data_IF_155332120133
#
_entry.id   IF_155332120133
#
_cell.length_a   1.000
_cell.length_b   1.000
_cell.length_c   1.000
_cell.angle_alpha   90.00
_cell.angle_beta   90.00
_cell.angle_gamma   90.00
#
_symmetry.space_group_name_H-M   'P 1'
#
loop_
_entity.id
_entity.type
_entity.pdbx_description
1 polymer ?
#
# COMPACT_ATOMS: atom_id res chain seq x y z
N UNK A 1 27.58 15.36 10.90
CA UNK A 1 28.27 14.91 9.83
C UNK A 1 27.91 16.11 8.55
N UNK A 2 27.74 17.38 8.44
CA UNK A 2 28.13 18.24 7.54
C UNK A 2 27.16 18.58 6.13
N UNK A 3 25.77 17.18 5.99
CA UNK A 3 24.59 17.23 4.95
C UNK A 3 24.15 18.63 5.52
N UNK A 4 23.75 19.44 4.05
CA UNK A 4 22.93 20.23 4.01
C UNK A 4 21.78 20.66 3.74
N UNK A 5 21.50 19.41 2.26
CA UNK A 5 20.88 19.03 1.72
C UNK A 5 19.90 17.37 1.58
N UNK A 6 19.08 17.23 2.16
CA UNK A 6 17.89 15.79 2.88
C UNK A 6 17.21 15.50 2.17
N UNK A 7 16.72 14.26 1.95
CA UNK A 7 16.00 13.82 0.99
C UNK A 7 15.61 12.74 1.76
N UNK A 8 14.64 12.87 2.25
CA UNK A 8 13.51 11.56 3.01
C UNK A 8 12.66 10.49 2.41
N UNK A 9 12.90 9.65 1.71
CA UNK A 9 11.49 8.90 1.05
C UNK A 9 10.95 8.05 1.98
N UNK A 10 9.40 7.74 2.54
CA UNK A 10 9.36 6.76 3.49
C UNK A 10 9.11 5.43 2.63
N UNK A 11 9.23 4.16 3.25
CA UNK A 11 9.03 3.36 2.37
C UNK A 11 7.27 2.55 2.93
N UNK A 12 6.21 3.36 3.08
CA UNK A 12 4.89 3.37 3.32
C UNK A 12 4.02 3.40 2.21
N UNK A 13 3.26 2.17 2.40
CA UNK A 13 2.23 2.13 1.42
C UNK A 13 1.25 3.19 0.91
N UNK A 14 0.40 3.72 2.01
CA UNK A 14 -0.23 4.15 2.52
C UNK A 14 0.21 5.73 2.57
N UNK A 15 -0.49 6.51 3.20
CA UNK A 15 -0.68 7.73 4.07
C UNK A 15 -1.37 7.93 5.27
N UNK A 16 -0.24 6.80 5.89
CA UNK A 16 -0.74 6.70 7.56
C UNK A 16 -0.72 7.65 8.72
N UNK A 17 -0.52 7.17 9.69
CA UNK A 17 -0.28 7.94 11.03
C UNK A 17 1.16 7.99 11.28
N UNK A 18 2.23 6.91 10.77
CA UNK A 18 3.64 7.05 10.60
C UNK A 18 4.43 8.05 9.41
N UNK A 19 3.26 8.21 8.62
CA UNK A 19 3.51 9.01 7.63
C UNK A 19 3.08 10.77 7.94
N UNK A 20 2.48 10.79 8.62
CA UNK A 20 1.71 11.93 9.25
C UNK A 20 3.06 12.53 10.43
N UNK A 21 3.52 11.39 10.98
CA UNK A 21 4.53 11.51 12.03
C UNK A 21 6.04 11.88 11.37
N UNK A 22 6.14 11.15 10.50
CA UNK A 22 7.42 12.04 9.71
C UNK A 22 6.89 12.76 8.87
N UNK A 23 6.37 13.49 8.55
CA UNK A 23 5.66 14.73 7.96
C UNK A 23 6.19 15.84 8.86
N UNK A 24 5.72 15.58 10.09
CA UNK A 24 6.20 16.49 11.34
C UNK A 24 7.20 16.73 12.07
N UNK A 25 7.86 15.08 12.05
CA UNK A 25 9.24 15.42 12.57
C UNK A 25 10.69 16.34 10.89
N UNK A 26 10.07 15.93 9.75
CA UNK A 26 10.33 16.84 8.75
C UNK A 26 10.45 18.00 8.65
N UNK A 27 9.28 18.56 9.17
CA UNK A 27 8.48 20.12 9.40
C UNK A 27 9.64 20.35 10.26
N UNK A 28 9.76 19.85 11.79
CA UNK A 28 10.41 20.68 12.61
C UNK A 28 11.67 20.66 12.56
N UNK A 29 12.47 19.58 11.60
CA UNK A 29 14.15 19.99 10.93
C UNK A 29 14.44 20.57 10.24
N UNK A 30 13.51 21.50 9.71
CA UNK A 30 13.33 22.01 8.21
C UNK A 30 14.35 23.42 8.50
N UNK A 31 14.47 23.99 9.48
CA UNK A 31 15.53 24.86 10.14
C UNK A 31 17.35 24.60 10.14
N UNK A 32 17.22 23.15 10.14
CA UNK A 32 18.04 22.43 10.68
C UNK A 32 19.50 22.40 9.55
N UNK A 33 18.36 22.20 8.14
CA UNK A 33 19.24 22.15 6.93
C UNK A 33 18.90 22.96 5.68
N UNK A 34 20.30 23.50 5.05
CA UNK A 34 19.54 24.13 3.38
C UNK A 34 18.26 24.15 2.61
N UNK A 35 18.36 22.65 2.94
CA UNK A 35 17.01 22.04 2.20
C UNK A 35 16.59 20.74 2.75
N UNK A 36 15.20 20.49 3.07
CA UNK A 36 15.02 19.15 3.29
C UNK A 36 13.83 18.78 2.82
N UNK A 37 13.62 17.69 1.62
CA UNK A 37 12.30 16.97 0.98
C UNK A 37 12.10 15.81 1.57
N UNK A 38 10.28 15.36 1.03
CA UNK A 38 9.67 14.13 1.88
C UNK A 38 9.45 13.44 0.53
N UNK A 39 9.51 12.55 0.47
CA UNK A 39 8.97 11.90 -1.33
C UNK A 39 7.73 11.33 -0.47
N UNK A 40 6.78 10.88 -1.30
CA UNK A 40 5.42 10.46 -1.23
C UNK A 40 5.30 8.93 -1.45
N UNK A 41 4.06 8.22 -0.17
CA UNK A 41 4.16 6.93 0.31
C UNK A 41 3.71 6.43 -1.61
N UNK A 42 3.58 4.95 -1.56
CA UNK A 42 3.43 3.90 -2.71
C UNK A 42 1.87 4.49 -3.08
N UNK A 43 0.87 4.53 -2.69
CA UNK A 43 -0.42 5.15 -2.99
C UNK A 43 -0.77 6.44 -2.61
N UNK A 44 -0.46 7.30 -3.33
CA UNK A 44 -0.58 8.51 -2.91
C UNK A 44 -1.53 9.21 -4.25
N UNK A 45 -1.40 8.64 -5.45
CA UNK A 45 -2.42 9.17 -6.48
C UNK A 45 -3.40 7.95 -7.22
N UNK A 46 -4.32 8.52 -7.79
CA UNK A 46 -4.78 7.17 -8.27
C UNK A 46 -4.20 6.34 -9.89
N UNK A 47 -3.11 7.06 -10.23
CA UNK A 47 -2.69 6.61 -10.93
C UNK A 47 -1.73 5.81 -10.56
N UNK A 48 -0.90 5.63 -8.84
CA UNK A 48 -0.01 5.05 -8.86
C UNK A 48 -0.71 3.73 -8.06
N UNK A 49 -2.26 3.72 -7.59
CA UNK A 49 -2.75 2.33 -7.79
C UNK A 49 -3.07 1.87 -9.09
N UNK A 50 -3.49 2.33 -10.01
CA UNK A 50 -3.44 1.71 -11.16
C UNK A 50 -1.97 0.97 -11.57
N UNK A 51 -0.91 1.58 -11.26
CA UNK A 51 0.47 1.14 -11.50
C UNK A 51 0.69 0.05 -10.81
N UNK A 52 0.97 0.00 -9.74
CA UNK A 52 1.14 -1.36 -8.41
C UNK A 52 0.12 -1.93 -8.55
N UNK A 53 -1.10 -2.00 -8.96
CA UNK A 53 -1.81 -3.03 -8.88
C UNK A 53 -1.50 -4.15 -10.65
N UNK A 54 -0.90 -2.88 -11.84
CA UNK A 54 -0.65 -4.04 -12.87
C UNK A 54 0.61 -4.50 -12.40
N UNK A 55 1.28 -4.00 -11.91
CA UNK A 55 2.94 -4.76 -11.87
C UNK A 55 2.56 -5.93 -10.76
N UNK A 56 1.35 -5.55 -9.60
CA UNK A 56 1.42 -6.97 -8.47
C UNK A 56 0.56 -8.01 -9.33
N UNK A 57 -0.04 -7.37 -10.54
CA UNK A 57 -1.09 -8.30 -11.51
C UNK A 57 0.31 -9.35 -12.55
N UNK A 58 0.74 -8.47 -13.24
CA UNK A 58 2.14 -9.06 -13.63
C UNK A 58 2.79 -10.47 -13.19
N UNK A 59 3.40 -9.57 -11.79
CA UNK A 59 4.29 -10.69 -11.03
C UNK A 59 3.53 -11.82 -10.65
N UNK A 60 2.41 -11.64 -10.00
CA UNK A 60 1.79 -12.61 -8.98
C UNK A 60 0.20 -13.62 -9.60
N UNK A 61 -0.13 -12.65 -10.14
CA UNK A 61 -1.93 -12.78 -10.79
C UNK A 61 -1.90 -14.42 -11.20
N UNK A 62 -3.20 -14.82 -10.66
CA UNK A 62 -3.15 -16.21 -11.68
C UNK A 62 -4.59 -16.10 -11.98
N UNK A 63 -4.48 -16.34 -13.00
CA UNK A 63 -5.85 -16.26 -13.70
C UNK A 63 -7.09 -16.80 -13.08
N UNK A 64 -7.02 -18.41 -13.17
CA UNK A 64 -7.89 -19.63 -12.66
C UNK A 64 -8.49 -19.38 -11.12
N UNK A 65 -7.29 -18.15 -10.50
CA UNK A 65 -7.69 -18.21 -8.97
C UNK A 65 -8.50 -16.75 -8.36
N UNK A 66 -9.32 -16.37 -7.70
CA UNK A 66 -9.41 -15.18 -6.80
C UNK A 66 -7.85 -14.98 -6.60
N UNK A 67 -7.48 -13.68 -6.59
CA UNK A 67 -6.42 -13.50 -6.34
C UNK A 67 -6.54 -12.22 -5.49
N UNK A 68 -5.89 -12.57 -4.03
CA UNK A 68 -6.29 -11.59 -3.15
C UNK A 68 -4.93 -11.11 -2.05
N UNK A 69 -4.95 -9.62 -2.11
CA UNK A 69 -4.18 -9.05 -1.34
C UNK A 69 -4.18 -8.88 -0.11
N UNK A 70 -3.50 -9.51 0.62
CA UNK A 70 -3.45 -9.39 2.52
C UNK A 70 -2.65 -8.30 2.73
N UNK A 71 -3.21 -7.41 3.06
CA UNK A 71 -2.94 -6.47 3.78
C UNK A 71 -3.17 -5.94 5.37
N UNK A 72 -2.01 -5.52 6.09
CA UNK A 72 -1.77 -5.76 7.31
C UNK A 72 -2.13 -3.97 7.62
N UNK A 73 -3.25 -3.64 8.22
CA UNK A 73 -3.65 -2.20 8.89
C UNK A 73 -4.10 -2.50 10.44
N UNK A 74 -3.87 -1.16 10.98
CA UNK A 74 -3.83 -1.07 12.11
C UNK A 74 -4.57 0.70 12.44
N UNK A 75 -4.96 1.03 10.92
CA UNK A 75 -5.53 2.54 11.62
C UNK A 75 -6.81 2.37 10.58
N UNK A 76 -7.91 3.26 10.92
CA UNK A 76 -8.85 3.46 9.97
C UNK A 76 -8.63 3.94 8.64
N UNK A 77 -7.30 4.97 8.34
CA UNK A 77 -6.91 5.66 6.71
C UNK A 77 -6.39 4.24 5.87
N UNK A 78 -5.98 3.41 6.65
CA UNK A 78 -5.20 2.42 5.75
C UNK A 78 -6.63 1.59 5.10
N UNK A 79 -7.28 1.18 5.89
CA UNK A 79 -8.54 0.36 5.88
C UNK A 79 -9.25 1.50 4.82
N UNK A 80 -9.19 2.86 4.51
CA UNK A 80 -9.77 3.55 3.31
C UNK A 80 -8.69 3.08 2.23
N UNK A 81 -7.57 2.65 2.17
CA UNK A 81 -6.94 2.56 1.41
C UNK A 81 -7.01 1.26 0.69
N UNK A 82 -7.88 0.20 1.42
CA UNK A 82 -7.90 -1.14 1.26
C UNK A 82 -9.35 -0.99 -0.12
N UNK A 83 -10.69 -0.23 0.77
CA UNK A 83 -11.79 0.33 -0.07
C UNK A 83 -11.16 1.05 -1.49
N UNK A 84 -10.42 1.70 -1.73
CA UNK A 84 -9.65 2.49 -2.87
C UNK A 84 -9.13 1.27 -3.96
N UNK A 85 -8.02 0.39 -3.04
CA UNK A 85 -7.89 -0.66 -3.73
C UNK A 85 -9.02 -1.42 -4.80
N UNK A 86 -9.86 -2.13 -4.11
CA UNK A 86 -11.20 -2.55 -4.66
C UNK A 86 -12.13 -2.40 -5.11
N UNK A 87 -11.96 -0.90 -5.22
CA UNK A 87 -12.76 0.02 -6.36
C UNK A 87 -12.03 0.25 -7.71
N UNK A 88 -10.93 0.77 -7.68
CA UNK A 88 -9.89 0.35 -8.72
C UNK A 88 -9.66 -0.92 -9.50
N UNK A 89 -9.94 -1.87 -8.89
CA UNK A 89 -9.80 -3.05 -9.38
C UNK A 89 -11.04 -3.64 -10.17
N UNK A 90 -11.84 -2.86 -9.62
CA UNK A 90 -13.73 -3.34 -10.25
C UNK A 90 -13.43 -2.37 -11.27
N UNK A 91 -12.76 -1.16 -11.44
CA UNK A 91 -13.21 -0.31 -12.41
C UNK A 91 -12.19 -0.69 -13.31
N UNK A 92 -11.30 -1.19 -13.13
CA UNK A 92 -10.08 -1.67 -13.89
C UNK A 92 -10.45 -3.00 -14.88
N UNK A 93 -11.75 -3.30 -14.24
CA UNK A 93 -12.42 -5.39 -14.67
C UNK A 93 -11.97 -6.33 -14.24
N UNK A 94 -10.75 -6.20 -12.70
CA UNK A 94 -9.97 -6.88 -12.62
C UNK A 94 -11.16 -7.72 -11.46
N UNK A 95 -12.06 -8.60 -12.24
CA UNK A 95 -13.21 -9.03 -11.29
C UNK A 95 -12.66 -10.37 -10.47
N UNK A 96 -11.51 -11.24 -10.73
CA UNK A 96 -10.95 -11.79 -10.10
C UNK A 96 -9.75 -11.07 -8.76
N UNK A 97 -9.34 -10.23 -8.74
CA UNK A 97 -9.08 -9.45 -7.30
C UNK A 97 -9.76 -8.81 -6.65
N UNK A 98 -9.37 -8.98 -5.23
CA UNK A 98 -9.72 -8.54 -3.77
C UNK A 98 -8.48 -8.03 -2.82
N UNK A 99 -9.09 -7.30 -2.14
CA UNK A 99 -7.83 -6.66 -1.43
C UNK A 99 -9.07 -6.90 0.32
N UNK A 100 -7.62 -7.55 1.18
CA UNK A 100 -8.61 -7.47 2.56
C UNK A 100 -7.45 -7.29 3.53
N UNK A 101 -7.85 -6.95 4.64
CA UNK A 101 -7.01 -6.67 6.10
C UNK A 101 -6.99 -7.84 6.95
N UNK A 102 -5.94 -8.09 7.43
CA UNK A 102 -5.69 -9.43 8.18
C UNK A 102 -6.04 -8.73 9.94
N UNK A 103 -6.00 -7.34 9.96
CA UNK A 103 -6.67 -6.86 11.62
C UNK A 103 -7.45 -6.11 11.13
N UNK A 104 -8.30 -5.31 10.24
CA UNK A 104 -9.57 -4.69 10.69
C UNK A 104 -10.38 -4.63 9.11
N UNK A 105 -10.67 -4.03 8.43
CA UNK A 105 -12.15 -4.02 7.25
C UNK A 105 -11.19 -4.18 5.88
N UNK A 106 -12.00 -4.91 4.47
CA UNK A 106 -12.48 -5.53 4.78
C UNK A 106 -11.71 -7.21 5.49
N UNK A 107 -12.44 -7.92 6.75
CA UNK A 107 -11.65 -8.95 7.72
C UNK A 107 -12.12 -9.87 6.24
N UNK A 108 -11.68 -11.01 6.64
CA UNK A 108 -11.16 -12.45 6.09
C UNK A 108 -12.96 -13.02 5.70
N UNK A 109 -14.04 -12.79 6.66
CA UNK A 109 -15.39 -13.71 6.78
C UNK A 109 -16.15 -12.33 5.80
N UNK A 110 -15.80 -11.39 5.11
CA UNK A 110 -16.29 -10.68 4.99
C UNK A 110 -15.56 -10.83 3.28
N UNK A 111 -14.45 -11.15 2.80
CA UNK A 111 -13.83 -12.40 2.07
C UNK A 111 -14.45 -12.94 1.23
N UNK A 112 -14.65 -13.90 2.29
CA UNK A 112 -15.47 -14.99 1.76
C UNK A 112 -16.84 -14.64 1.16
N UNK A 113 -17.50 -13.60 1.88
CA UNK A 113 -18.82 -13.82 1.46
C UNK A 113 -18.44 -13.63 0.38
N UNK A 114 -17.84 -12.22 0.07
CA UNK A 114 -17.76 -11.45 -1.82
C UNK A 114 -17.32 -13.22 -2.46
N UNK A 115 -16.34 -13.67 -2.13
CA UNK A 115 -15.66 -14.59 -2.83
C UNK A 115 -16.85 -15.96 -3.16
N UNK A 116 -17.50 -16.71 -2.51
CA UNK A 116 -19.03 -17.10 -2.62
C UNK A 116 -19.91 -16.63 -3.60
N UNK A 117 -19.82 -15.20 -4.20
CA UNK A 117 -20.80 -14.86 -4.90
C UNK A 117 -20.39 -15.16 -6.24
N UNK A 118 -18.95 -15.01 -6.66
CA UNK A 118 -17.95 -15.75 -7.89
C UNK A 118 -18.25 -16.95 -7.68
N UNK A 119 -17.59 -17.68 -9.22
CA UNK A 119 -17.73 -18.93 -9.49
C UNK A 119 -16.21 -19.95 -9.06
N UNK A 120 -15.48 -19.23 -8.70
CA UNK A 120 -13.79 -19.88 -8.70
C UNK A 120 -14.17 -20.60 -7.53
N UNK A 121 -13.36 -21.40 -7.55
CA UNK A 121 -13.07 -22.41 -6.19
C UNK A 121 -11.40 -22.31 -5.80
N UNK A 122 -10.77 -21.55 -6.30
CA UNK A 122 -9.43 -21.17 -5.91
C UNK A 122 -8.88 -20.35 -5.31
N UNK A 123 -8.11 -19.48 -4.63
CA UNK A 123 -7.95 -18.62 -4.14
C UNK A 123 -6.13 -18.51 -3.64
N UNK A 124 -5.31 -17.18 -4.60
CA UNK A 124 -4.66 -17.43 -4.49
C UNK A 124 -3.94 -15.72 -3.47
N UNK A 125 -3.49 -16.24 -2.43
CA UNK A 125 -3.17 -14.92 -1.31
C UNK A 125 -1.71 -14.27 -1.33
N UNK A 126 -1.79 -13.17 -1.70
CA UNK A 126 0.01 -12.13 -1.97
C UNK A 126 -0.41 -11.14 -0.73
N UNK A 127 1.14 -11.42 -0.21
CA UNK A 127 1.29 -10.14 0.44
C UNK A 127 1.19 -8.97 0.26
N UNK A 128 0.74 -8.13 0.28
CA UNK A 128 0.12 -6.36 0.14
C UNK A 128 1.05 -5.91 1.33
N UNK A 129 2.67 -5.57 1.35
CA UNK A 129 3.55 -5.07 2.32
C UNK A 129 4.45 -4.74 1.52
N UNK A 130 5.51 -4.31 2.16
CA UNK A 130 6.63 -3.54 1.09
C UNK A 130 7.45 -4.44 2.05
N UNK A 131 7.93 -4.38 2.95
CA UNK A 131 8.87 -5.39 4.11
C UNK A 131 8.09 -5.85 4.98
N UNK A 132 7.98 -7.05 5.72
CA UNK A 132 7.48 -7.54 6.73
C UNK A 132 8.21 -8.50 7.82
N UNK A 133 8.28 -8.11 8.45
CA UNK A 133 8.39 -8.78 9.73
C UNK A 133 7.65 -10.86 9.09
N UNK A 134 8.55 -11.04 8.51
CA UNK A 134 8.02 -12.53 8.46
C UNK A 134 7.35 -13.37 9.04
N UNK A 135 7.80 -13.15 10.25
CA UNK A 135 6.59 -14.11 11.11
C UNK A 135 5.43 -14.04 11.02
N UNK A 136 5.13 -12.29 11.40
CA UNK A 136 3.18 -12.08 11.07
C UNK A 136 2.72 -12.21 9.62
N UNK A 137 3.55 -12.11 8.40
CA UNK A 137 2.55 -12.58 7.11
C UNK A 137 2.52 -13.81 7.25
N UNK A 138 3.63 -14.60 7.80
CA UNK A 138 3.23 -16.46 7.79
C UNK A 138 2.42 -16.75 8.37
N UNK A 139 2.10 -16.38 9.95
CA UNK A 139 0.94 -15.91 10.90
C UNK A 139 -0.59 -15.90 9.94
N UNK A 140 -0.90 -14.43 9.94
CA UNK A 140 -1.88 -14.28 9.18
C UNK A 140 -2.18 -14.93 7.67
N UNK A 141 -1.13 -15.09 6.74
CA UNK A 141 -1.45 -16.63 5.71
C UNK A 141 -1.97 -17.72 6.25
N UNK A 142 -1.51 -18.52 7.27
CA UNK A 142 -1.87 -19.68 7.51
C UNK A 142 -2.94 -19.80 8.53
N UNK A 143 -3.32 -18.68 9.22
CA UNK A 143 -4.87 -18.64 9.49
C UNK A 143 -5.74 -17.90 8.34
N UNK A 144 -5.22 -17.10 7.23
CA UNK A 144 -6.32 -17.34 5.78
C UNK A 144 -6.44 -18.38 5.22
N UNK A 145 -5.49 -19.01 4.84
CA UNK A 145 -5.57 -20.20 4.39
C UNK A 145 -6.48 -21.31 5.33
N UNK A 146 -6.11 -21.30 6.32
CA UNK A 146 -7.39 -22.82 7.12
C UNK A 146 -8.58 -21.64 6.78
N UNK A 147 -8.66 -20.61 7.41
CA UNK A 147 -10.21 -19.86 6.99
C UNK A 147 -10.91 -20.54 5.47
N UNK A 148 -9.99 -20.29 4.58
CA UNK A 148 -10.49 -20.30 3.27
C UNK A 148 -10.49 -21.81 3.16
N UNK A 149 -9.81 -22.61 3.30
CA UNK A 149 -9.93 -24.37 3.04
C UNK A 149 -11.09 -24.70 3.97
N UNK A 150 -11.66 -24.16 4.58
CA UNK A 150 -12.54 -24.63 5.83
C UNK A 150 -14.21 -24.23 4.91
N UNK A 151 -13.78 -22.88 4.13
CA UNK A 151 -14.82 -22.11 3.30
C UNK A 151 -14.90 -22.78 2.11
N UNK A 152 -14.19 -23.89 1.91
CA UNK A 152 -14.29 -24.75 0.45
C UNK A 152 -13.51 -24.74 -0.61
N UNK A 153 -12.42 -23.61 -0.70
CA UNK A 153 -11.65 -23.41 -1.42
C UNK A 153 -10.35 -24.21 -1.64
N UNK A 154 -9.58 -24.06 -2.26
CA UNK A 154 -8.39 -24.37 -3.25
C UNK A 154 -7.39 -23.33 -2.75
N UNK A 155 -6.01 -23.42 -1.53
CA UNK A 155 -5.90 -22.23 -1.58
C UNK A 155 -3.80 -21.83 -2.13
N UNK A 156 -3.16 -21.31 -2.54
CA UNK A 156 -2.06 -20.91 -3.00
C UNK A 156 -1.73 -20.08 -2.36
N UNK A 157 -0.51 -19.58 -1.78
CA UNK A 157 0.42 -18.80 -0.93
C UNK A 157 1.28 -18.22 -1.90
N UNK A 158 1.64 -16.92 -2.36
CA UNK A 158 3.37 -16.68 -2.79
C UNK A 158 3.54 -15.64 -1.06
N UNK A 159 4.99 -16.18 -0.98
CA UNK A 159 5.64 -16.06 -0.11
C UNK A 159 6.30 -14.19 -0.78
N UNK A 160 6.58 -13.90 -1.46
CA UNK A 160 7.00 -12.45 -1.37
C UNK A 160 6.44 -11.36 -1.54
N UNK A 161 7.13 -9.97 -1.14
CA UNK A 161 6.16 -8.98 -0.84
C UNK A 161 6.63 -8.15 -2.27
N UNK A 162 5.15 -7.14 -1.90
CA UNK A 162 5.64 -6.44 -2.96
C UNK A 162 6.83 -5.88 -3.19
N UNK A 163 7.47 -4.95 -2.08
CA UNK A 163 8.99 -4.81 -1.75
C UNK A 163 9.97 -5.49 -2.81
N UNK A 164 9.69 -6.60 -3.16
CA UNK A 164 10.82 -7.11 -3.78
C UNK A 164 10.91 -6.87 -4.99
N UNK A 165 9.79 -6.32 -5.87
CA UNK A 165 9.68 -6.16 -6.92
C UNK A 165 10.36 -4.35 -7.46
N UNK A 166 11.26 -4.57 -8.47
CA UNK A 166 12.06 -3.45 -8.92
C UNK A 166 11.23 -2.42 -9.21
N UNK A 167 9.89 -2.63 -9.80
CA UNK A 167 9.13 -1.63 -10.67
C UNK A 167 8.50 -0.60 -9.62
N UNK A 168 8.29 -1.36 -8.44
CA UNK A 168 7.45 -0.56 -7.12
C UNK A 168 8.81 -0.11 -6.80
N UNK A 169 9.85 -0.57 -6.33
CA UNK A 169 11.15 0.58 -5.65
C UNK A 169 10.95 1.91 -6.71
N UNK A 170 10.73 1.49 -8.25
CA UNK A 170 11.04 2.92 -9.20
C UNK A 170 9.86 3.54 -9.13
N UNK A 171 8.39 3.37 -8.40
CA UNK A 171 7.64 4.39 -8.07
C UNK A 171 8.32 4.75 -7.14
N UNK A 172 8.87 4.64 -5.67
CA UNK A 172 9.54 5.47 -5.03
C UNK A 172 10.39 6.29 -5.68
N UNK A 173 11.34 5.49 -6.41
CA UNK A 173 12.50 6.67 -6.82
C UNK A 173 11.65 7.75 -8.04
N UNK A 174 10.62 7.55 -8.34
CA UNK A 174 9.84 8.75 -8.99
C UNK A 174 9.16 9.71 -7.91
N UNK A 175 8.30 9.24 -6.88
CA UNK A 175 7.79 10.12 -5.96
C UNK A 175 9.48 10.95 -5.00
N UNK A 176 10.53 10.49 -5.01
CA UNK A 176 12.11 10.95 -4.73
C UNK A 176 12.45 12.48 -5.63
N UNK A 177 11.82 11.90 -6.68
CA UNK A 177 12.35 13.20 -7.80
C UNK A 177 11.20 14.23 -7.99
N UNK A 178 9.62 14.08 -7.10
CA UNK A 178 8.83 15.03 -7.16
C UNK A 178 8.62 15.52 -5.30
N UNK A 179 9.47 14.97 -4.22
CA UNK A 179 9.39 15.13 -3.29
C UNK A 179 9.79 17.02 -2.74
N UNK A 180 8.04 17.08 -1.99
CA UNK A 180 7.71 18.21 -1.41
C UNK A 180 9.01 18.87 -0.75
N UNK A 181 9.42 20.04 -0.73
CA UNK A 181 9.78 20.86 -0.32
C UNK A 181 9.41 21.73 0.68
N UNK A 182 10.03 21.16 2.54
CA UNK A 182 9.80 21.84 3.54
C UNK A 182 10.39 23.44 3.91
N UNK A 183 10.21 23.83 3.75
CA UNK A 183 10.47 25.62 3.91
C UNK A 183 9.23 26.58 4.23
N UNK A 184 10.02 27.46 5.19
CA UNK A 184 9.41 28.87 5.17
C UNK A 184 8.63 29.42 4.30
N UNK A 185 7.45 29.73 4.15
CA UNK A 185 6.45 30.14 2.88
C UNK A 185 7.05 31.89 3.27
N UNK A 186 7.21 32.58 2.16
CA UNK A 186 7.26 33.73 2.44
C UNK A 186 5.89 34.31 2.90
N UNK A 187 6.02 35.71 3.17
CA UNK A 187 4.80 36.61 3.42
C UNK A 187 3.76 36.64 2.24
N UNK A 188 4.49 36.84 0.75
CA UNK A 188 3.87 36.74 -0.34
C UNK A 188 3.35 35.79 -0.80
N UNK A 189 3.64 34.12 -0.63
CA UNK A 189 3.27 32.71 -0.92
C UNK A 189 2.41 32.61 0.22
N UNK A 190 2.23 33.14 1.57
CA UNK A 190 0.89 33.07 2.47
C UNK A 190 0.01 34.12 2.41
N UNK A 191 0.06 35.00 1.27
CA UNK A 191 -1.14 36.13 0.63
C UNK A 191 -1.74 35.17 -0.27
N UNK A 192 -0.86 34.39 -0.98
CA UNK A 192 -1.66 33.42 -2.21
C UNK A 192 -2.33 32.43 -2.00
N UNK A 193 -2.03 31.63 -0.89
CA UNK A 193 -3.20 30.85 -0.23
C UNK A 193 -4.07 31.06 0.46
N UNK A 194 -3.96 32.12 0.79
CA UNK A 194 -5.62 32.80 1.72
C UNK A 194 -6.54 33.72 0.84
N UNK A 195 -6.11 32.95 -0.40
CA UNK A 195 -7.61 33.73 -1.63
C UNK A 195 -7.82 32.02 -2.24
#
# INVERSE_FOLDING_TARGET
EGYTHVLVQPSSIANDNDMQYLRSTVEAAKDMFKQIRIGEPLLNSIADYEQVLSITAAAYGKEKAANVLMCNTSTYEEENQIAMLNYVMRDKGMANWHAGSTNGYPSIENLIRQLKMGKLKKVHLIPFSFSDGMQDITNNMAQWTQALEKAGYKVTTDTRCIGDLNEIIDIYRQHCKHAEEFRTLTAKERQLIKR
#
